data_IF_312915405148
#
_entry.id   IF_312915405148
#
_cell.length_a   1.000
_cell.length_b   1.000
_cell.length_c   1.000
_cell.angle_alpha   90.00
_cell.angle_beta   90.00
_cell.angle_gamma   90.00
#
_symmetry.space_group_name_H-M   'P 1'
#
loop_
_entity.id
_entity.type
_entity.pdbx_description
1 polymer ?
#
# COMPACT_ATOMS: atom_id res chain seq x y z
N UNK A 1 9.04 6.73 -13.99
CA UNK A 1 7.50 5.54 -14.56
C UNK A 1 6.76 6.49 -14.14
N UNK A 2 5.44 6.57 -14.97
CA UNK A 2 4.01 7.25 -14.64
C UNK A 2 3.23 5.98 -13.62
N UNK A 3 2.38 6.69 -12.71
CA UNK A 3 1.81 5.83 -11.71
C UNK A 3 0.79 6.00 -12.23
N UNK A 4 0.24 6.57 -13.47
CA UNK A 4 -1.24 6.24 -14.11
C UNK A 4 -0.90 6.59 -15.82
N UNK A 5 -1.75 5.92 -16.51
CA UNK A 5 -1.64 5.59 -18.00
C UNK A 5 -2.36 6.79 -18.10
N UNK A 6 -3.23 7.37 -17.90
CA UNK A 6 -4.42 8.06 -18.37
C UNK A 6 -3.98 9.34 -17.38
N UNK A 7 -3.47 9.59 -16.59
CA UNK A 7 -2.70 10.70 -15.82
C UNK A 7 -1.47 10.71 -15.84
N UNK A 8 -0.86 11.03 -16.95
CA UNK A 8 0.64 10.85 -17.21
C UNK A 8 1.64 11.75 -16.23
N UNK A 9 0.80 12.87 -15.57
CA UNK A 9 1.70 14.14 -14.82
C UNK A 9 1.72 13.32 -13.43
N UNK A 10 0.87 12.08 -12.83
CA UNK A 10 0.92 11.79 -11.54
C UNK A 10 1.97 10.39 -11.57
N UNK A 11 3.03 11.05 -11.09
CA UNK A 11 4.41 9.96 -11.57
C UNK A 11 4.78 9.69 -9.88
N UNK A 12 4.17 9.55 -8.68
CA UNK A 12 4.36 9.56 -7.24
C UNK A 12 3.05 9.80 -6.83
N UNK A 13 2.87 9.27 -5.52
CA UNK A 13 1.95 9.68 -4.52
C UNK A 13 2.47 9.90 -2.95
N UNK A 14 2.16 10.25 -2.19
CA UNK A 14 2.72 9.98 -0.68
C UNK A 14 1.28 9.38 0.00
N UNK A 15 1.15 7.88 0.31
CA UNK A 15 0.11 7.94 1.36
C UNK A 15 0.50 8.35 2.44
N UNK A 16 -1.18 8.76 3.44
CA UNK A 16 -0.61 9.37 4.99
C UNK A 16 0.43 8.41 5.46
N UNK A 17 1.54 9.05 5.75
CA UNK A 17 2.35 8.26 6.57
C UNK A 17 2.34 8.89 8.03
N UNK A 18 1.76 10.23 7.97
CA UNK A 18 1.89 11.09 9.18
C UNK A 18 0.20 10.67 9.81
N UNK A 19 -0.02 9.40 10.16
CA UNK A 19 -1.59 8.92 10.72
C UNK A 19 0.00 7.03 11.46
N UNK A 20 -0.47 7.24 12.50
CA UNK A 20 0.08 6.01 13.24
C UNK A 20 -1.19 5.07 12.95
N UNK A 21 -1.35 4.14 11.43
CA UNK A 21 -1.78 2.90 10.89
C UNK A 21 -0.93 2.06 12.14
N UNK A 22 -1.25 1.55 12.78
CA UNK A 22 -1.01 0.34 13.60
C UNK A 22 -1.09 -0.48 12.56
N UNK A 23 0.19 -1.05 11.81
CA UNK A 23 0.24 -2.08 10.47
C UNK A 23 0.46 -3.27 12.25
N UNK A 24 -0.39 -3.91 12.38
CA UNK A 24 -0.18 -4.78 12.89
C UNK A 24 -0.01 -5.90 12.57
N UNK A 25 1.12 -6.34 12.91
CA UNK A 25 1.91 -7.70 12.85
C UNK A 25 0.99 -8.60 11.62
N UNK A 26 -0.21 -8.94 12.48
CA UNK A 26 -1.16 -9.62 11.68
C UNK A 26 -1.78 -9.33 10.53
N UNK A 27 -1.54 -7.55 9.60
CA UNK A 27 -2.00 -7.11 9.10
C UNK A 27 -1.13 -7.47 7.72
N UNK A 28 0.44 -8.33 8.11
CA UNK A 28 1.47 -8.27 7.69
C UNK A 28 1.73 -9.33 7.66
N UNK A 29 0.83 -10.22 7.90
CA UNK A 29 0.83 -11.63 7.91
C UNK A 29 0.06 -12.52 7.59
N UNK A 30 -1.24 -11.91 7.97
CA UNK A 30 -2.57 -12.48 7.61
C UNK A 30 -2.88 -11.39 6.61
N UNK A 31 -4.13 -12.01 5.72
CA UNK A 31 -5.23 -11.13 5.20
C UNK A 31 -5.91 -10.06 5.44
N UNK A 32 -5.93 -9.24 5.04
CA UNK A 32 -6.50 -7.79 5.80
C UNK A 32 -7.33 -7.10 4.96
N UNK A 33 -8.19 -6.18 5.12
CA UNK A 33 -9.07 -5.21 4.65
C UNK A 33 -9.18 -3.70 5.35
N UNK A 34 -9.22 -2.54 4.21
CA UNK A 34 -9.25 -1.62 4.67
C UNK A 34 -9.62 -0.55 3.18
N UNK A 35 -10.08 0.54 4.12
CA UNK A 35 -10.11 1.55 3.36
C UNK A 35 -8.98 2.85 3.63
N UNK A 36 -7.88 3.29 2.60
CA UNK A 36 -6.95 4.06 2.89
C UNK A 36 -6.76 5.08 1.47
N UNK A 37 -6.99 6.34 2.33
CA UNK A 37 -6.62 7.33 1.44
C UNK A 37 -5.18 7.78 0.28
N UNK A 38 -5.39 7.72 -0.71
CA UNK A 38 -3.99 8.12 -1.11
C UNK A 38 -4.07 9.69 -1.65
N UNK A 39 -3.00 10.69 -0.89
CA UNK A 39 -2.49 11.98 -1.41
C UNK A 39 -1.57 12.06 -2.74
N UNK A 40 -1.64 12.57 -3.71
CA UNK A 40 -1.09 12.16 -4.91
C UNK A 40 -0.77 13.76 -4.85
N UNK A 41 1.07 13.68 -5.58
CA UNK A 41 2.23 14.28 -5.65
C UNK A 41 1.54 15.70 -6.77
N UNK A 42 1.57 17.03 -6.52
CA UNK A 42 1.36 18.13 -7.27
C UNK A 42 0.24 18.49 -7.04
N UNK A 43 -1.02 18.47 -5.99
CA UNK A 43 -1.76 19.33 -5.54
C UNK A 43 -2.57 18.62 -4.27
N UNK A 44 -2.49 19.48 -3.20
CA UNK A 44 -3.09 18.73 -2.25
C UNK A 44 -4.27 18.13 -1.45
N UNK A 45 -5.13 18.75 -2.43
CA UNK A 45 -6.41 18.64 -2.62
C UNK A 45 -6.63 17.52 -3.92
N UNK A 46 -5.86 16.97 -4.39
CA UNK A 46 -6.27 15.51 -5.24
C UNK A 46 -5.89 14.16 -4.17
N UNK A 47 -6.71 14.16 -4.00
CA UNK A 47 -6.95 12.74 -2.91
C UNK A 47 -7.96 11.58 -4.03
N UNK A 48 -7.60 10.14 -3.83
CA UNK A 48 -8.58 9.16 -3.75
C UNK A 48 -8.48 8.69 -2.59
N UNK A 49 -9.69 7.79 -2.40
CA UNK A 49 -10.30 6.66 -1.60
C UNK A 49 -9.96 5.21 -2.19
N UNK A 50 -9.16 4.38 -1.62
CA UNK A 50 -8.61 2.84 -1.93
C UNK A 50 -9.57 1.77 -1.28
N UNK A 51 -10.34 1.04 -1.86
CA UNK A 51 -10.74 0.07 -1.02
C UNK A 51 -9.75 -1.15 -1.07
N UNK A 52 -9.20 -1.94 0.00
CA UNK A 52 -8.56 -2.91 -0.67
C UNK A 52 -8.79 -4.19 -0.01
N UNK A 53 -8.59 -5.22 -0.65
CA UNK A 53 -8.07 -6.86 -0.01
C UNK A 53 -6.42 -6.88 0.17
N UNK A 54 -6.36 -6.98 1.14
CA UNK A 54 -4.43 -7.99 1.26
C UNK A 54 -4.39 -9.14 1.61
N UNK A 55 -3.19 -9.78 1.42
CA UNK A 55 -3.26 -11.22 1.67
C UNK A 55 -1.60 -11.38 1.71
N UNK A 56 -0.93 -12.15 2.25
CA UNK A 56 0.57 -12.46 2.37
C UNK A 56 1.09 -13.47 1.73
N UNK A 57 2.07 -13.72 1.29
CA UNK A 57 2.46 -15.18 0.95
C UNK A 57 3.69 -15.05 1.01
N UNK A 58 4.38 -16.34 1.21
CA UNK A 58 6.07 -16.40 1.57
C UNK A 58 6.58 -17.02 0.17
N UNK A 59 7.56 -16.40 -0.78
CA UNK A 59 7.63 -17.26 -2.01
C UNK A 59 9.72 -17.30 -1.75
N UNK A 60 10.38 -18.26 -1.73
CA UNK A 60 12.00 -18.35 -1.86
C UNK A 60 12.25 -18.19 -0.12
N UNK A 61 11.33 -17.92 0.72
CA UNK A 61 11.85 -17.66 2.16
C UNK A 61 11.52 -15.97 1.88
N UNK A 62 10.96 -15.05 1.17
CA UNK A 62 10.40 -13.73 1.34
C UNK A 62 9.22 -13.58 1.97
N UNK A 63 8.46 -12.81 2.92
CA UNK A 63 7.24 -12.52 2.64
C UNK A 63 6.64 -11.27 1.68
N UNK A 64 5.74 -11.83 0.90
CA UNK A 64 5.12 -10.84 -0.04
C UNK A 64 3.99 -10.32 0.55
N UNK A 65 3.75 -8.97 0.47
CA UNK A 65 2.21 -8.80 1.17
C UNK A 65 1.87 -7.89 -0.14
N UNK A 66 0.40 -8.20 -0.86
CA UNK A 66 0.36 -8.23 -1.69
C UNK A 66 -1.18 -7.23 -1.22
N UNK A 67 -1.60 -6.23 -1.87
CA UNK A 67 -3.10 -5.23 -1.55
C UNK A 67 -3.48 -4.96 -3.09
N UNK A 68 -5.15 -5.26 -3.17
CA UNK A 68 -5.73 -4.94 -4.40
C UNK A 68 -6.94 -4.32 -4.20
N UNK A 69 -7.56 -3.49 -4.86
CA UNK A 69 -9.10 -3.17 -4.87
C UNK A 69 -9.38 -1.86 -5.84
N UNK A 70 -10.37 -1.69 -5.54
CA UNK A 70 -10.72 -0.62 -6.24
C UNK A 70 -10.48 1.28 -5.29
N UNK A 71 -10.19 2.02 -6.46
CA UNK A 71 -10.45 3.30 -5.97
C UNK A 71 -12.18 3.62 -5.97
N UNK A 72 -12.38 3.60 -4.65
CA UNK A 72 -14.54 4.34 -4.14
C UNK A 72 -14.50 5.67 -4.67
N UNK A 73 -13.47 6.59 -4.32
CA UNK A 73 -13.77 8.02 -4.53
C UNK A 73 -12.20 9.07 -5.05
N UNK A 74 -12.55 10.09 -5.50
CA UNK A 74 -11.79 11.05 -5.66
C UNK A 74 -11.21 11.11 -7.15
N UNK A 75 -9.97 11.50 -7.36
CA UNK A 75 -9.12 12.10 -8.67
C UNK A 75 -9.27 10.52 -9.74
N UNK A 76 -8.72 9.35 -9.03
CA UNK A 76 -8.74 8.17 -9.87
C UNK A 76 -9.99 7.29 -9.62
N UNK A 77 -11.39 7.84 -9.20
CA UNK A 77 -11.89 6.52 -8.90
C UNK A 77 -12.56 6.14 -10.12
N UNK A 78 -12.90 4.87 -10.14
CA UNK A 78 -13.08 3.43 -11.15
C UNK A 78 -12.07 2.77 -10.83
N UNK A 79 -10.76 3.31 -10.82
CA UNK A 79 -9.47 2.73 -10.96
C UNK A 79 -9.10 1.68 -9.79
N UNK A 80 -8.71 0.97 -10.70
CA UNK A 80 -8.00 -0.69 -9.55
C UNK A 80 -6.57 -0.61 -9.08
N UNK A 81 -6.58 -0.36 -7.76
CA UNK A 81 -4.80 -0.40 -7.94
C UNK A 81 -4.55 -1.99 -6.73
N UNK A 82 -3.18 -2.26 -7.41
CA UNK A 82 -2.54 -3.03 -6.87
C UNK A 82 -0.85 -2.79 -6.41
N UNK A 83 -1.14 -3.25 -4.84
CA UNK A 83 0.15 -2.84 -4.41
C UNK A 83 0.93 -4.17 -4.27
N UNK A 84 2.30 -4.09 -4.31
CA UNK A 84 2.98 -4.87 -3.95
C UNK A 84 3.89 -4.82 -3.12
N UNK A 85 4.43 -5.53 -1.67
CA UNK A 85 5.58 -5.34 -0.67
C UNK A 85 6.40 -6.72 -0.22
N UNK A 86 7.34 -6.41 -0.69
CA UNK A 86 8.55 -7.27 -0.30
C UNK A 86 8.48 -7.08 1.32
N UNK A 87 8.52 -8.09 2.06
CA UNK A 87 9.04 -7.78 4.03
C UNK A 87 10.16 -8.12 4.08
N UNK A 88 11.05 -7.69 4.47
CA UNK A 88 12.14 -8.46 5.09
C UNK A 88 12.22 -8.80 6.06
N UNK A 89 13.02 -10.32 6.49
CA UNK A 89 13.14 -10.61 7.50
C UNK A 89 13.14 -10.12 8.90
N UNK A 90 14.07 -8.84 8.94
CA UNK A 90 13.80 -8.01 9.91
C UNK A 90 13.04 -7.04 10.26
N UNK A 91 12.36 -7.12 9.22
CA UNK A 91 10.81 -6.42 9.84
C UNK A 91 9.79 -7.80 10.45
N UNK A 92 10.05 -8.84 10.26
CA UNK A 92 9.23 -9.91 10.81
C UNK A 92 9.88 -9.74 12.31
N UNK A 93 11.11 -10.27 12.10
CA UNK A 93 12.11 -10.45 13.59
C UNK A 93 11.31 -9.33 14.80
N UNK A 94 11.12 -8.05 13.98
CA UNK A 94 10.80 -6.66 14.94
C UNK A 94 9.19 -6.96 15.47
N UNK A 95 8.45 -7.67 14.38
CA UNK A 95 7.06 -8.09 14.98
C UNK A 95 6.95 -8.62 16.61
N UNK A 96 8.43 -9.60 16.51
CA UNK A 96 8.10 -10.63 18.10
C UNK A 96 9.24 -9.81 18.91
N UNK A 97 9.35 -8.42 18.88
CA UNK A 97 9.90 -7.63 19.17
C UNK A 97 8.73 -6.94 20.31
N UNK A 98 8.71 -6.39 22.10
CA UNK A 98 8.44 -5.89 22.72
C UNK A 98 7.88 -4.14 22.12
N UNK A 99 8.80 -3.54 21.40
CA UNK A 99 8.43 -2.55 20.29
C UNK A 99 7.31 -2.51 19.31
N UNK A 100 7.26 -3.95 18.63
CA UNK A 100 6.62 -4.34 17.73
C UNK A 100 6.94 -3.59 16.05
N UNK A 101 6.46 -3.49 15.32
CA UNK A 101 7.08 -3.08 14.05
C UNK A 101 6.38 -1.97 13.55
N UNK A 102 6.67 -0.65 13.45
CA UNK A 102 6.25 0.44 13.81
C UNK A 102 5.93 1.08 11.69
N UNK A 103 7.05 0.77 10.65
CA UNK A 103 7.72 0.65 9.83
C UNK A 103 8.23 -0.41 8.87
N UNK A 104 7.39 -0.91 7.43
CA UNK A 104 8.35 -1.92 7.05
C UNK A 104 9.34 -1.05 5.77
N UNK A 105 10.21 -1.22 5.77
CA UNK A 105 11.19 -1.04 5.51
C UNK A 105 11.49 -1.87 3.69
N UNK A 106 10.60 -2.78 3.78
CA UNK A 106 10.41 -3.18 2.24
C UNK A 106 10.40 -2.68 1.09
N UNK A 107 10.96 -3.24 -0.08
CA UNK A 107 10.39 -2.42 -1.51
C UNK A 107 9.21 -2.74 -1.79
N UNK A 108 8.69 -2.21 -1.75
CA UNK A 108 7.03 -1.97 -3.00
C UNK A 108 6.92 -1.31 -3.88
N UNK A 109 5.68 -1.85 -5.23
CA UNK A 109 5.59 -1.77 -5.98
C UNK A 109 4.28 -1.27 -6.08
N UNK A 110 3.37 -0.18 -6.68
CA UNK A 110 2.33 0.02 -7.03
C UNK A 110 1.83 -0.05 -8.01
N UNK A 111 0.87 -0.41 -8.96
CA UNK A 111 0.49 -0.46 -10.10
C UNK A 111 -1.16 0.01 -10.08
N UNK A 112 -1.57 1.04 -10.80
CA UNK A 112 -2.74 1.49 -11.08
C UNK A 112 -3.07 1.50 -12.23
N UNK A 113 -4.23 1.18 -12.80
CA UNK A 113 -5.50 0.75 -13.97
C UNK A 113 -6.50 1.39 -13.77
N UNK A 114 -6.91 2.17 -14.84
CA UNK A 114 -8.11 2.37 -15.02
C UNK A 114 -8.53 2.22 -16.74
N UNK A 115 -9.74 1.58 -16.51
CA UNK A 115 -10.89 0.73 -17.63
C UNK A 115 -11.33 1.94 -18.30
#
# INVERSE_FOLDING_TARGET
MCASLTHPALTSFTPPLTGTAPVSCDGILQNSSGLRPLIWNGVPSMTSQWSFTASATTVNGTHIHTAQGPITSGVLSGATVVKQQAIPNTDLAACDSAGGLLVSSGPTIWVITQT
#
